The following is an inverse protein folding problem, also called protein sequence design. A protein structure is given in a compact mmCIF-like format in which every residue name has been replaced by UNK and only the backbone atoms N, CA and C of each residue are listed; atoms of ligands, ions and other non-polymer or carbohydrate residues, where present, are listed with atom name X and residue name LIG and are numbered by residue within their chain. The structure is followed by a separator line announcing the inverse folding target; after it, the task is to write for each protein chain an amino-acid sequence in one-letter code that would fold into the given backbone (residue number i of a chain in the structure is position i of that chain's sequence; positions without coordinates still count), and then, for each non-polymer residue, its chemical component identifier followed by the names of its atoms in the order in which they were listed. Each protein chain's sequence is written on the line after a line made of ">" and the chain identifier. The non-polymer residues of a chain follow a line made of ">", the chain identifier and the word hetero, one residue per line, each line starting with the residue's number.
data_IF_646807298596
#
_entry.id   IF_646807298596
#
_cell.length_a   1.000
_cell.length_b   1.000
_cell.length_c   1.000
_cell.angle_alpha   90.00
_cell.angle_beta   90.00
_cell.angle_gamma   90.00
#
_symmetry.space_group_name_H-M   'P 1'
#
loop_
_entity.id
_entity.type
_entity.pdbx_description
1 polymer ?
#
# COMPACT_ATOMS: atom_id res chain seq x y z
N UNK A 1 -15.35 8.86 3.43
CA UNK A 1 -15.83 10.08 2.40
C UNK A 1 -15.25 11.13 3.16
N UNK A 2 -14.66 11.69 2.62
CA UNK A 2 -14.28 13.02 3.61
C UNK A 2 -13.91 14.12 2.31
N UNK A 3 -13.90 15.66 3.09
CA UNK A 3 -13.56 16.83 2.77
C UNK A 3 -12.50 17.51 3.36
N UNK A 4 -11.67 17.90 2.28
CA UNK A 4 -10.18 18.01 3.15
C UNK A 4 -9.76 19.68 2.46
N UNK A 5 -9.06 20.61 3.22
CA UNK A 5 -8.80 21.78 2.80
C UNK A 5 -7.51 21.81 1.79
N UNK A 6 -7.41 21.83 0.42
CA UNK A 6 -6.51 21.68 -0.19
C UNK A 6 -6.31 23.10 -0.99
N UNK A 7 -5.41 23.23 -1.40
CA UNK A 7 -4.85 24.43 -2.11
C UNK A 7 -5.81 24.98 -3.49
N UNK A 8 -6.81 24.30 -3.94
CA UNK A 8 -8.00 24.89 -4.94
C UNK A 8 -8.94 24.50 -4.29
N UNK A 9 -9.06 24.91 -2.34
CA UNK A 9 -10.35 24.69 -1.86
C UNK A 9 -10.71 23.64 -1.30
N UNK A 10 -11.77 22.81 -0.78
CA UNK A 10 -12.10 21.73 -0.14
C UNK A 10 -11.93 20.56 -1.13
N UNK A 11 -11.28 19.87 -0.95
CA UNK A 11 -11.02 18.61 -1.99
C UNK A 11 -12.04 17.56 -1.48
N UNK A 12 -12.09 16.75 -2.05
CA UNK A 12 -13.22 15.36 -2.00
C UNK A 12 -11.88 14.13 -1.80
N UNK A 13 -11.61 13.55 -0.63
CA UNK A 13 -10.44 12.77 -0.03
C UNK A 13 -11.31 11.27 -0.04
N UNK A 14 -10.65 10.03 0.01
CA UNK A 14 -10.83 9.12 0.08
C UNK A 14 -9.58 8.41 1.30
N UNK A 15 -9.81 7.78 2.36
CA UNK A 15 -9.19 7.22 3.40
C UNK A 15 -9.30 5.58 3.45
N UNK A 16 -8.46 4.65 3.37
CA UNK A 16 -8.51 3.73 3.28
C UNK A 16 -7.46 3.36 4.58
N UNK A 17 -7.26 2.19 5.51
CA UNK A 17 -6.52 1.83 6.36
C UNK A 17 -6.70 0.27 6.08
N UNK A 18 -5.55 -0.10 6.70
CA UNK A 18 -5.42 -2.17 7.26
C UNK A 18 -4.34 -2.14 7.89
N UNK A 19 -4.41 -3.50 8.31
CA UNK A 19 -3.48 -4.24 9.64
C UNK A 19 -3.08 -5.38 8.70
N UNK A 20 -1.66 -5.68 8.81
CA UNK A 20 -1.56 -7.00 8.59
C UNK A 20 -0.29 -7.76 9.65
N UNK A 21 -0.37 -8.92 10.15
CA UNK A 21 0.25 -9.61 11.08
C UNK A 21 0.76 -10.81 11.13
N UNK A 22 1.49 -10.64 11.49
CA UNK A 22 2.75 -12.15 10.80
C UNK A 22 3.47 -12.84 11.99
N UNK A 23 3.18 -13.76 12.03
CA UNK A 23 4.35 -15.17 13.02
C UNK A 23 5.11 -15.12 12.46
N UNK A 24 6.43 -14.22 12.59
CA UNK A 24 7.85 -14.92 12.01
C UNK A 24 8.32 -16.08 12.38
N UNK A 25 9.11 -17.04 11.40
CA UNK A 25 9.76 -18.35 12.25
C UNK A 25 10.99 -17.95 12.97
N UNK A 26 11.14 -18.87 13.71
CA UNK A 26 12.77 -18.49 14.77
C UNK A 26 14.20 -18.42 14.04
N UNK A 27 14.05 -17.23 13.28
CA UNK A 27 15.78 -16.76 13.03
C UNK A 27 16.55 -16.77 14.20
N UNK A 28 17.38 -17.07 13.80
CA UNK A 28 18.45 -17.16 14.99
C UNK A 28 18.90 -15.70 15.99
N UNK A 29 19.17 -16.15 17.11
CA UNK A 29 19.17 -15.23 18.09
C UNK A 29 17.80 -14.38 19.03
N UNK A 30 17.74 -15.20 20.06
CA UNK A 30 16.61 -14.67 20.85
C UNK A 30 15.90 -13.51 20.95
N UNK A 31 14.79 -13.10 20.77
CA UNK A 31 13.87 -12.31 21.49
C UNK A 31 13.85 -12.07 22.52
N UNK A 32 14.90 -11.57 23.21
CA UNK A 32 14.95 -10.82 24.53
C UNK A 32 14.14 -9.57 24.34
N UNK A 33 12.94 -9.36 25.04
CA UNK A 33 12.06 -7.96 24.60
C UNK A 33 13.25 -7.28 25.28
N UNK A 34 13.12 -5.95 24.44
CA UNK A 34 13.66 -5.01 24.41
C UNK A 34 13.38 -3.96 25.75
N UNK A 35 12.29 -4.14 26.23
CA UNK A 35 11.12 -3.55 27.06
C UNK A 35 11.18 -4.22 28.46
N UNK A 36 10.81 -3.78 29.50
CA UNK A 36 10.50 -4.37 30.41
C UNK A 36 9.24 -4.44 30.58
N UNK A 37 8.63 -5.36 31.02
CA UNK A 37 7.21 -5.95 30.74
C UNK A 37 6.00 -4.46 31.87
N UNK A 38 6.17 -3.37 31.80
CA UNK A 38 5.86 -2.78 32.02
C UNK A 38 5.40 -2.70 34.25
N UNK A 39 4.53 -2.99 34.41
CA UNK A 39 4.35 -2.59 36.03
C UNK A 39 4.17 -4.32 36.40
N UNK A 40 4.08 -5.26 35.05
CA UNK A 40 3.74 -6.53 35.73
C UNK A 40 4.94 -7.28 36.66
N UNK A 41 4.21 -8.66 37.58
CA UNK A 41 4.59 -8.68 38.55
C UNK A 41 5.88 -9.16 38.49
N UNK A 42 7.10 -9.18 39.62
CA UNK A 42 8.26 -9.59 39.51
C UNK A 42 7.60 -11.36 39.21
N UNK A 43 8.59 -11.93 38.18
CA UNK A 43 8.09 -13.65 38.13
C UNK A 43 7.42 -14.07 36.88
N UNK A 44 6.54 -12.99 36.63
CA UNK A 44 5.22 -13.13 35.68
C UNK A 44 6.09 -14.41 34.47
N UNK A 45 5.23 -15.18 33.99
CA UNK A 45 5.46 -16.44 32.84
C UNK A 45 5.03 -15.87 31.84
N UNK A 46 6.19 -15.88 30.75
CA UNK A 46 5.98 -15.59 29.14
C UNK A 46 4.58 -16.76 28.45
N UNK A 47 3.89 -16.11 27.62
CA UNK A 47 3.01 -17.35 27.14
C UNK A 47 4.14 -18.42 26.56
N UNK A 48 3.82 -19.33 25.66
CA UNK A 48 4.56 -20.36 24.53
C UNK A 48 4.37 -19.82 23.44
N UNK A 49 5.04 -19.57 22.34
CA UNK A 49 5.23 -18.51 21.41
C UNK A 49 3.74 -19.09 20.61
N UNK A 50 3.19 -20.62 20.81
CA UNK A 50 1.64 -20.46 19.96
C UNK A 50 0.71 -19.80 20.48
N UNK A 51 1.30 -19.79 21.88
CA UNK A 51 -0.15 -18.58 22.66
C UNK A 51 0.12 -17.14 22.53
N UNK A 52 1.57 -16.78 22.34
CA UNK A 52 1.75 -15.70 22.29
C UNK A 52 0.97 -14.86 20.76
N UNK A 53 1.01 -15.69 19.37
CA UNK A 53 0.32 -15.99 18.64
C UNK A 53 -1.06 -15.41 18.28
N UNK A 54 -1.72 -16.95 19.39
CA UNK A 54 -3.14 -16.75 19.49
C UNK A 54 -3.10 -15.20 20.32
N UNK A 55 -2.99 -14.95 21.18
CA UNK A 55 -2.63 -13.71 21.46
C UNK A 55 -3.08 -12.51 20.43
N UNK A 56 -1.71 -12.15 20.00
CA UNK A 56 -1.73 -11.15 18.95
C UNK A 56 -3.02 -11.22 17.96
N UNK A 57 -3.55 -12.55 17.36
CA UNK A 57 -4.77 -12.47 16.39
C UNK A 57 -5.71 -12.15 17.14
N UNK A 58 -5.92 -12.45 18.63
CA UNK A 58 -7.50 -11.80 19.00
C UNK A 58 -7.09 -10.54 19.59
N UNK A 59 -6.30 -9.62 19.80
CA UNK A 59 -6.19 -8.61 19.98
C UNK A 59 -6.00 -8.16 18.85
N UNK A 60 -5.96 -8.13 17.22
CA UNK A 60 -6.17 -7.53 16.15
C UNK A 60 -7.67 -7.37 15.99
N UNK A 61 -8.01 -8.92 15.99
CA UNK A 61 -9.47 -9.03 15.50
C UNK A 61 -10.45 -7.90 16.35
N UNK A 62 -10.24 -7.18 17.60
CA UNK A 62 -10.56 -6.45 18.22
C UNK A 62 -10.92 -4.86 17.44
N UNK A 63 -9.82 -4.70 16.41
CA UNK A 63 -9.77 -3.81 15.61
C UNK A 63 -10.95 -3.18 14.83
N UNK A 64 -11.33 -2.02 15.36
CA UNK A 64 -12.97 -1.33 14.37
C UNK A 64 -12.58 -1.08 12.93
N UNK A 65 -13.17 -1.05 12.08
CA UNK A 65 -12.90 -0.04 10.58
C UNK A 65 -12.76 1.03 10.49
N UNK A 66 -13.78 1.80 11.67
CA UNK A 66 -13.04 3.16 11.90
C UNK A 66 -12.18 3.26 12.35
N UNK A 67 -11.24 2.53 13.65
CA UNK A 67 -10.36 2.93 13.69
C UNK A 67 -8.84 2.91 12.77
N UNK A 68 -9.28 1.88 11.90
CA UNK A 68 -8.59 1.91 10.95
C UNK A 68 -8.27 3.16 9.74
N UNK A 69 -8.99 3.59 9.80
CA UNK A 69 -9.43 5.12 9.03
C UNK A 69 -9.59 6.36 9.88
N UNK A 70 -9.28 6.09 11.08
CA UNK A 70 -9.70 7.72 11.99
C UNK A 70 -8.16 8.47 11.69
N UNK A 71 -8.76 9.97 11.27
CA UNK A 71 -7.42 10.76 11.29
C UNK A 71 -6.83 11.00 12.93
N UNK A 72 -7.35 11.09 14.24
CA UNK A 72 -7.32 11.37 15.21
C UNK A 72 -6.32 9.86 16.17
N UNK A 73 -6.72 8.82 15.59
CA UNK A 73 -5.47 7.56 15.96
C UNK A 73 -4.64 7.16 14.62
N UNK A 74 -3.29 7.94 15.51
CA UNK A 74 -2.59 7.18 14.96
C UNK A 74 -1.83 5.98 14.56
N UNK A 75 -1.55 4.96 13.99
CA UNK A 75 -0.79 4.12 13.69
C UNK A 75 0.05 3.52 15.13
N UNK A 76 1.01 4.40 15.10
CA UNK A 76 1.49 3.87 16.68
C UNK A 76 0.73 3.80 17.68
N UNK A 77 -0.58 4.90 17.86
CA UNK A 77 -1.49 4.58 19.14
C UNK A 77 -2.28 3.68 19.28
N UNK A 78 -3.07 3.46 17.72
CA UNK A 78 -3.18 2.26 17.40
C UNK A 78 -2.73 0.83 18.13
N UNK A 79 -1.49 0.78 17.54
CA UNK A 79 -0.58 -0.58 18.03
C UNK A 79 -0.34 -0.47 19.42
N UNK A 80 -0.07 0.58 20.01
CA UNK A 80 0.06 0.82 21.20
C UNK A 80 -1.06 0.16 22.51
N UNK A 81 -2.41 0.83 21.77
CA UNK A 81 -3.88 0.16 22.47
C UNK A 81 -3.83 -1.30 22.47
N UNK A 82 -3.46 -1.87 21.29
CA UNK A 82 -3.30 -3.08 21.08
C UNK A 82 -2.50 -4.26 21.92
N UNK A 83 -1.00 -3.94 22.27
CA UNK A 83 -0.28 -4.64 22.64
C UNK A 83 0.57 -3.99 23.78
N UNK A 84 0.20 -2.71 24.47
CA UNK A 84 0.92 -2.21 26.00
C UNK A 84 1.12 -3.34 26.95
N UNK A 85 0.11 -4.12 27.29
CA UNK A 85 0.87 -5.19 27.82
C UNK A 85 1.99 -5.95 27.44
N UNK A 86 2.03 -6.20 27.02
CA UNK A 86 3.78 -7.07 25.96
C UNK A 86 4.23 -6.37 25.49
N UNK A 87 4.05 -4.72 25.24
CA UNK A 87 5.40 -3.67 24.70
C UNK A 87 5.34 -3.44 23.63
N UNK A 88 5.16 -2.94 22.75
CA UNK A 88 5.02 -2.33 21.33
C UNK A 88 6.58 -1.71 20.63
N UNK A 89 6.98 -2.31 19.59
CA UNK A 89 8.34 -1.32 18.63
C UNK A 89 7.87 -1.16 17.74
N UNK A 90 7.91 0.39 17.64
CA UNK A 90 7.61 1.01 16.36
C UNK A 90 8.49 0.95 15.51
N UNK A 91 8.94 1.08 14.71
CA UNK A 91 9.70 1.35 13.66
C UNK A 91 9.38 3.15 12.71
N UNK A 92 10.24 3.55 12.27
CA UNK A 92 10.18 4.60 11.10
C UNK A 92 9.40 4.23 10.01
N UNK A 93 8.30 5.18 9.98
CA UNK A 93 7.41 5.34 8.83
C UNK A 93 8.09 5.27 7.12
N UNK A 94 7.20 4.33 6.38
CA UNK A 94 7.54 4.39 5.54
C UNK A 94 6.22 4.99 4.35
N UNK A 95 6.86 5.92 3.87
CA UNK A 95 5.83 6.59 2.39
C UNK A 95 5.29 5.95 1.33
N UNK A 96 4.12 5.35 1.76
CA UNK A 96 3.59 4.76 0.17
C UNK A 96 2.70 5.54 -0.67
N UNK A 97 3.05 5.65 -1.99
CA UNK A 97 2.98 6.37 -3.18
C UNK A 97 2.16 5.98 -4.32
N UNK A 98 1.35 6.13 -4.93
CA UNK A 98 0.78 5.67 -5.93
C UNK A 98 2.05 6.07 -6.94
N UNK A 99 2.88 4.80 -8.03
CA UNK A 99 3.67 5.13 -8.82
C UNK A 99 3.37 3.83 -9.87
N UNK A 100 2.96 4.45 -10.87
CA UNK A 100 3.24 3.35 -12.23
C UNK A 100 4.38 3.77 -12.89
N UNK A 101 5.53 2.77 -13.27
CA UNK A 101 6.28 3.29 -14.53
C UNK A 101 6.36 3.22 -15.23
N UNK A 102 4.82 3.19 -16.28
CA UNK A 102 4.63 3.62 -17.36
C UNK A 102 5.02 5.15 -18.01
N UNK A 103 5.24 5.03 -19.28
CA UNK A 103 5.44 6.47 -19.70
C UNK A 103 5.23 6.59 -21.30
N UNK A 104 5.24 7.65 -22.08
CA UNK A 104 4.74 7.76 -23.09
C UNK A 104 5.42 6.90 -24.28
N UNK A 105 7.09 7.25 -24.24
CA UNK A 105 8.19 7.17 -24.57
C UNK A 105 8.25 4.97 -24.55
N UNK A 106 7.93 4.57 -23.39
CA UNK A 106 7.65 2.87 -22.95
C UNK A 106 6.58 2.59 -24.06
N UNK A 107 5.32 3.42 -24.23
CA UNK A 107 3.86 2.68 -24.99
C UNK A 107 4.35 2.89 -26.69
N UNK A 108 4.77 4.32 -27.00
CA UNK A 108 5.28 4.20 -28.35
C UNK A 108 6.56 3.32 -28.55
N UNK A 109 7.12 3.18 -27.69
CA UNK A 109 8.33 1.69 -27.99
C UNK A 109 7.36 0.41 -28.54
N UNK A 110 6.23 0.19 -27.24
CA UNK A 110 5.34 -0.88 -27.64
C UNK A 110 5.09 -0.75 -28.98
N UNK A 111 3.98 -0.05 -28.89
CA UNK A 111 3.46 0.44 -30.80
C UNK A 111 4.02 0.46 -31.69
N UNK A 112 5.49 0.58 -31.67
CA UNK A 112 6.42 0.71 -32.69
C UNK A 112 7.29 -0.44 -33.15
N UNK A 113 6.72 -1.61 -32.33
CA UNK A 113 7.85 -3.86 -31.73
C UNK A 113 6.33 -3.64 -33.01
N UNK A 114 5.31 -3.23 -33.86
CA UNK A 114 4.66 -3.99 -34.24
C UNK A 114 4.49 -4.06 -35.91
N UNK A 115 3.91 -4.29 -36.93
CA UNK A 115 4.42 -4.27 -38.22
C UNK A 115 3.17 -2.15 -38.12
N UNK A 116 3.50 -1.95 -39.67
CA UNK A 116 2.41 -1.21 -40.55
C UNK A 116 1.42 -1.76 -40.70
N UNK A 117 0.65 -2.97 -41.06
CA UNK A 117 -0.64 -3.77 -41.03
C UNK A 117 -1.28 -3.50 -39.79
N UNK A 118 -0.32 -4.34 -38.37
CA UNK A 118 -1.23 -4.20 -37.35
C UNK A 118 -1.21 -2.94 -36.47
N UNK A 119 -0.43 -2.07 -36.97
CA UNK A 119 -0.64 -0.17 -36.35
C UNK A 119 -1.89 0.67 -36.80
N UNK A 120 -1.77 -0.04 -38.46
CA UNK A 120 -3.46 0.65 -39.42
C UNK A 120 -4.72 -0.36 -38.84
N UNK A 121 -4.49 -1.51 -38.51
CA UNK A 121 -5.68 -2.11 -37.59
C UNK A 121 -5.69 -1.73 -36.13
N UNK A 122 -4.79 -1.02 -35.51
CA UNK A 122 -4.96 -0.44 -34.38
C UNK A 122 -5.88 0.75 -34.59
N UNK A 123 -5.70 1.40 -35.45
CA UNK A 123 -6.48 2.89 -35.27
C UNK A 123 -7.84 2.58 -34.97
N UNK A 124 -8.33 3.39 -34.03
CA UNK A 124 -9.62 3.57 -33.78
C UNK A 124 -9.97 5.16 -33.63
N UNK A 125 -10.79 5.85 -35.01
CA UNK A 125 -11.51 7.25 -34.48
C UNK A 125 -10.01 7.94 -34.72
N UNK A 126 -8.97 7.80 -35.90
CA UNK A 126 -7.86 8.48 -36.20
C UNK A 126 -6.96 8.04 -35.41
N UNK A 127 -7.06 7.25 -34.08
CA UNK A 127 -5.91 7.28 -32.84
C UNK A 127 -5.44 6.06 -32.96
N UNK A 128 -4.52 5.63 -32.35
CA UNK A 128 -3.73 4.37 -31.48
C UNK A 128 -3.75 5.16 -30.15
N UNK A 129 -4.41 4.38 -29.66
CA UNK A 129 -5.40 4.48 -28.17
C UNK A 129 -4.64 3.10 -27.49
N UNK A 130 -3.72 3.48 -26.40
CA UNK A 130 -2.99 1.97 -25.34
C UNK A 130 -4.06 2.55 -24.00
N UNK A 131 -4.47 1.99 -23.13
CA UNK A 131 -4.29 2.17 -21.91
C UNK A 131 -3.36 1.13 -20.75
N UNK A 132 -2.90 2.02 -19.69
CA UNK A 132 -1.86 1.24 -19.07
C UNK A 132 -3.29 0.12 -18.23
N UNK A 133 -2.82 -1.05 -18.33
CA UNK A 133 -3.86 -1.82 -17.48
C UNK A 133 -3.58 -1.45 -16.39
N UNK A 134 -2.14 -0.73 -15.16
CA UNK A 134 -2.04 -0.84 -14.20
C UNK A 134 -2.23 0.63 -13.33
N UNK A 135 -2.25 1.76 -14.15
CA UNK A 135 -2.74 3.06 -13.57
C UNK A 135 -4.03 3.44 -14.06
N UNK A 136 -4.69 2.80 -15.15
CA UNK A 136 -5.29 3.15 -16.34
C UNK A 136 -5.15 4.66 -17.07
N UNK A 137 -4.06 4.91 -17.15
CA UNK A 137 -3.58 6.09 -17.86
C UNK A 137 -3.64 5.95 -19.42
N UNK A 138 -4.17 6.68 -19.98
CA UNK A 138 -4.96 6.50 -21.39
C UNK A 138 -3.46 7.32 -22.42
N UNK A 139 -2.79 6.81 -23.45
CA UNK A 139 -1.91 6.72 -24.28
C UNK A 139 -2.78 7.26 -25.65
N UNK A 140 -2.81 8.23 -25.96
CA UNK A 140 -3.23 8.66 -27.57
C UNK A 140 -1.84 8.60 -28.59
N UNK A 141 -1.96 8.39 -29.69
CA UNK A 141 -0.68 8.40 -30.92
C UNK A 141 -1.44 8.80 -32.23
N UNK A 142 -1.05 9.44 -32.81
CA UNK A 142 -1.33 9.94 -34.02
C UNK A 142 -0.98 8.80 -35.24
N UNK A 143 -1.14 7.92 -36.10
CA UNK A 143 -0.39 7.24 -36.68
C UNK A 143 0.76 7.78 -37.77
N UNK A 144 0.05 8.97 -37.75
CA UNK A 144 2.00 9.75 -38.46
C UNK A 144 2.91 9.56 -37.58
N UNK A 145 2.73 9.67 -36.40
CA UNK A 145 3.72 9.52 -34.96
C UNK A 145 4.57 7.75 -35.71
N UNK A 146 4.24 7.02 -36.61
CA UNK A 146 4.84 5.86 -36.60
C UNK A 146 5.12 5.63 -38.19
N UNK A 147 3.89 6.22 -38.93
CA UNK A 147 4.61 5.89 -40.40
C UNK A 147 4.18 7.56 -40.94
N UNK A 148 4.88 8.36 -41.13
CA UNK A 148 4.62 9.44 -41.91
C UNK A 148 4.38 9.20 -43.18
N UNK A 149 3.74 9.95 -43.82
CA UNK A 149 3.53 10.12 -45.02
C UNK A 149 4.71 10.42 -45.69
N UNK A 150 4.82 9.65 -46.94
CA UNK A 150 6.17 10.00 -47.34
C UNK A 150 5.71 11.60 -48.72
#
# INVERSE_FOLDING_TARGET
>A
EEYIAGEAGMQRTWRAGGLLVQHLPKAGTEGSRDLAPGDAPDGTVLPEPHEAWAEARALTDTIGDDELVDRMLSPERLLFRLFHERGVRVFDAQDVREHCTCSRARIEGIVKSFTMEERRDMVEDGHITVTCEYCSTSYRFAPVEFDPAE
#
